data_IF_083878277402
#
_entry.id   IF_083878277402
#
_cell.length_a   1.000
_cell.length_b   1.000
_cell.length_c   1.000
_cell.angle_alpha   90.00
_cell.angle_beta   90.00
_cell.angle_gamma   90.00
#
_symmetry.space_group_name_H-M   'P 1'
#
loop_
_entity.id
_entity.type
_entity.pdbx_description
1 polymer ?
#
# COMPACT_ATOMS: atom_id res chain seq x y z
N UNK A 1 10.99 13.46 33.36
CA UNK A 1 10.47 14.31 34.19
C UNK A 1 9.54 15.35 33.86
N UNK A 2 9.34 16.13 32.63
CA UNK A 2 8.58 17.32 32.47
C UNK A 2 7.43 16.91 32.39
N UNK A 3 7.16 15.72 31.94
CA UNK A 3 5.69 15.31 31.45
C UNK A 3 4.47 15.26 32.73
N UNK A 4 5.32 14.95 33.87
CA UNK A 4 4.62 14.55 34.80
C UNK A 4 4.61 15.85 36.33
N UNK A 5 4.72 17.02 35.75
CA UNK A 5 4.87 18.22 36.32
C UNK A 5 3.40 18.64 35.41
N UNK A 6 3.39 18.62 33.92
CA UNK A 6 2.74 18.78 33.12
C UNK A 6 1.09 18.34 33.47
N UNK A 7 1.19 16.73 33.49
CA UNK A 7 -0.53 16.48 33.97
C UNK A 7 -0.77 16.28 35.08
N UNK A 8 0.60 16.86 36.40
CA UNK A 8 -0.34 17.19 38.22
C UNK A 8 -0.94 19.06 37.82
N UNK A 9 0.07 19.90 37.18
CA UNK A 9 -0.57 21.34 36.48
C UNK A 9 -2.01 21.06 36.04
N UNK A 10 -2.24 20.21 34.94
CA UNK A 10 -3.44 19.78 33.95
C UNK A 10 -4.57 19.78 35.12
N UNK A 11 -4.48 18.78 35.90
CA UNK A 11 -5.33 17.79 36.98
C UNK A 11 -5.47 18.94 38.00
N UNK A 12 -4.49 19.70 38.94
CA UNK A 12 -4.90 20.69 39.61
C UNK A 12 -5.70 22.04 39.29
N UNK A 13 -5.39 22.28 38.37
CA UNK A 13 -5.92 23.39 37.78
C UNK A 13 -7.44 23.25 37.57
N UNK A 14 -7.84 21.67 36.61
CA UNK A 14 -8.96 21.18 36.15
C UNK A 14 -9.87 21.05 37.79
N UNK A 15 -9.56 20.77 38.72
CA UNK A 15 -9.68 20.51 40.01
C UNK A 15 -10.23 21.74 41.13
N UNK A 16 -9.72 22.61 40.79
CA UNK A 16 -9.76 24.00 40.79
C UNK A 16 -10.98 25.08 40.50
N UNK A 17 -10.68 24.40 39.34
CA UNK A 17 -12.16 25.31 38.30
C UNK A 17 -13.48 24.26 38.37
N UNK A 18 -13.28 22.98 38.58
CA UNK A 18 -14.38 21.76 39.00
C UNK A 18 -15.21 22.51 40.44
N UNK A 19 -14.34 22.74 41.45
CA UNK A 19 -14.89 23.52 43.13
C UNK A 19 -15.10 24.67 42.77
N UNK A 20 -15.22 25.72 41.87
CA UNK A 20 -15.14 26.85 41.94
C UNK A 20 -16.72 26.57 41.00
N UNK A 21 -16.78 25.97 39.91
CA UNK A 21 -18.00 25.26 39.62
C UNK A 21 -19.13 24.89 39.92
N UNK A 22 -18.85 23.99 41.17
CA UNK A 22 -19.74 23.31 42.19
C UNK A 22 -20.48 24.34 43.14
N UNK A 23 -20.22 26.06 43.23
CA UNK A 23 -20.67 26.63 44.34
C UNK A 23 -21.94 27.21 43.54
N UNK A 24 -21.57 27.63 41.81
CA UNK A 24 -22.82 28.56 41.28
C UNK A 24 -23.88 27.33 40.20
N UNK A 25 -24.69 27.30 40.36
CA UNK A 25 -25.66 26.39 40.58
C UNK A 25 -25.68 26.46 38.94
N UNK A 26 -25.38 27.36 38.08
CA UNK A 26 -25.41 27.35 36.64
C UNK A 26 -23.95 26.75 36.23
N UNK A 27 -22.64 26.87 36.96
CA UNK A 27 -21.69 27.14 36.34
C UNK A 27 -21.36 25.05 36.06
N UNK A 28 -21.65 23.97 36.53
CA UNK A 28 -21.76 22.81 36.09
C UNK A 28 -22.62 22.32 34.67
N UNK A 29 -23.36 23.20 34.57
CA UNK A 29 -23.84 23.47 33.17
C UNK A 29 -23.44 23.90 31.93
N UNK A 30 -22.55 25.15 32.82
CA UNK A 30 -21.60 25.94 31.51
C UNK A 30 -20.39 25.09 31.32
N UNK A 31 -19.63 24.47 32.19
CA UNK A 31 -19.00 23.38 31.81
C UNK A 31 -19.34 22.59 31.18
N UNK A 32 -20.20 21.95 31.48
CA UNK A 32 -20.67 20.75 30.48
C UNK A 32 -21.40 20.76 28.98
N UNK A 33 -21.89 22.18 28.61
CA UNK A 33 -21.72 22.92 27.30
C UNK A 33 -20.08 23.32 26.81
N UNK A 34 -19.72 23.64 27.12
CA UNK A 34 -18.47 24.03 27.03
C UNK A 34 -17.64 22.60 26.34
N UNK A 35 -17.61 21.86 27.24
CA UNK A 35 -17.02 20.17 27.08
C UNK A 35 -17.97 20.02 25.72
N UNK A 36 -19.33 19.98 25.89
CA UNK A 36 -20.03 19.48 24.62
C UNK A 36 -19.56 20.11 23.32
N UNK A 37 -19.27 21.04 23.25
CA UNK A 37 -18.79 22.02 22.47
C UNK A 37 -17.65 21.74 21.60
N UNK A 38 -16.56 21.57 22.63
CA UNK A 38 -14.98 21.25 22.45
C UNK A 38 -14.88 19.87 21.90
N UNK A 39 -15.85 18.95 22.33
CA UNK A 39 -15.83 17.13 21.81
C UNK A 39 -16.31 17.54 20.39
N UNK A 40 -17.39 18.21 20.25
CA UNK A 40 -18.33 18.06 19.34
C UNK A 40 -17.34 19.09 18.08
N UNK A 41 -16.61 20.00 18.15
CA UNK A 41 -15.53 20.38 17.59
C UNK A 41 -14.83 19.61 17.25
N UNK A 42 -13.51 18.79 18.05
CA UNK A 42 -12.90 17.76 18.13
C UNK A 42 -13.09 16.97 16.77
N UNK A 43 -14.54 16.46 16.94
CA UNK A 43 -14.86 15.38 16.74
C UNK A 43 -15.38 15.73 15.30
N UNK A 44 -15.94 17.12 14.57
CA UNK A 44 -15.76 17.59 13.49
C UNK A 44 -14.55 17.72 12.91
N UNK A 45 -13.50 18.31 13.66
CA UNK A 45 -11.97 18.56 13.00
C UNK A 45 -11.39 16.65 12.61
N UNK A 46 -11.71 16.02 13.41
CA UNK A 46 -11.43 14.63 12.87
C UNK A 46 -11.87 13.71 11.92
N UNK A 47 -13.20 14.24 11.72
CA UNK A 47 -14.18 13.77 10.83
C UNK A 47 -13.81 14.14 8.92
N UNK A 48 -13.31 15.90 9.32
CA UNK A 48 -13.15 16.73 8.12
C UNK A 48 -11.53 16.32 7.66
N UNK A 49 -10.67 16.12 8.89
CA UNK A 49 -9.42 15.86 8.34
C UNK A 49 -8.95 14.42 8.09
N UNK A 50 -10.14 13.60 8.63
CA UNK A 50 -10.07 12.03 7.95
C UNK A 50 -10.55 11.72 6.91
N UNK A 51 -11.48 12.11 6.69
CA UNK A 51 -13.09 11.32 5.54
C UNK A 51 -12.60 12.75 4.63
N UNK A 52 -12.58 14.02 4.28
CA UNK A 52 -12.84 14.83 3.58
C UNK A 52 -11.13 15.30 2.93
N UNK A 53 -10.37 15.47 3.90
CA UNK A 53 -9.28 15.68 3.36
C UNK A 53 -8.18 14.30 3.60
N UNK A 54 -7.83 13.52 3.99
CA UNK A 54 -7.05 12.50 3.87
C UNK A 54 -7.43 11.32 2.66
N UNK A 55 -8.22 11.07 3.15
CA UNK A 55 -8.60 9.89 2.43
C UNK A 55 -8.93 10.45 0.08
N UNK A 56 -9.33 11.51 0.52
CA UNK A 56 -9.01 12.31 -0.75
C UNK A 56 -7.33 12.96 -1.63
N UNK A 57 -6.60 13.15 -0.45
CA UNK A 57 -5.37 13.13 -0.59
C UNK A 57 -4.69 11.95 -1.36
N UNK A 58 -3.36 12.48 -2.02
CA UNK A 58 -2.65 11.32 -2.87
C UNK A 58 -1.45 11.17 -1.05
N UNK A 59 -2.28 11.42 -0.32
CA UNK A 59 -1.00 10.85 0.99
C UNK A 59 -2.46 9.73 1.62
N UNK A 60 -3.56 9.95 1.20
CA UNK A 60 -4.46 8.97 1.74
C UNK A 60 -4.27 7.11 1.48
N UNK A 61 -4.49 6.39 2.85
CA UNK A 61 -4.22 4.82 2.41
C UNK A 61 -4.92 4.39 1.08
N UNK A 62 -6.22 4.70 1.13
CA UNK A 62 -6.81 4.02 0.01
C UNK A 62 -6.74 4.66 -1.32
N UNK A 63 -6.18 5.94 -1.44
CA UNK A 63 -5.19 6.07 -2.55
C UNK A 63 -4.14 5.61 -3.22
N UNK A 64 -3.54 5.39 -1.84
CA UNK A 64 -1.84 4.53 -2.33
C UNK A 64 -1.43 3.06 -2.43
N UNK A 65 -2.68 2.23 -3.11
CA UNK A 65 -1.90 0.71 -2.45
C UNK A 65 -2.59 -0.23 -4.19
N UNK A 66 -1.15 -0.01 -4.55
CA UNK A 66 -1.16 -0.90 -5.93
C UNK A 66 -1.30 -2.27 -5.10
N UNK A 67 -0.85 -2.71 -4.25
CA UNK A 67 -1.55 -3.87 -3.43
C UNK A 67 -2.74 -4.57 -4.23
N UNK A 68 -3.96 -3.46 -4.14
CA UNK A 68 -4.97 -3.85 -4.70
C UNK A 68 -5.21 -3.72 -6.35
N UNK A 69 -4.45 -3.63 -6.89
CA UNK A 69 -4.67 -3.65 -8.20
C UNK A 69 -3.79 -4.73 -8.87
N UNK A 70 -2.39 -4.60 -8.48
CA UNK A 70 -1.70 -5.99 -8.44
C UNK A 70 -2.89 -7.11 -8.33
N UNK A 71 -3.27 -7.41 -6.79
CA UNK A 71 -3.78 -8.76 -6.57
C UNK A 71 -5.52 -8.61 -7.89
N UNK A 72 -6.11 -7.98 -7.87
CA UNK A 72 -6.59 -8.09 -9.17
C UNK A 72 -6.31 -8.62 -10.20
N UNK A 73 -4.85 -8.06 -10.53
CA UNK A 73 -4.40 -8.49 -12.17
C UNK A 73 -3.64 -10.03 -11.84
N UNK A 74 -3.30 -10.22 -10.80
CA UNK A 74 -2.83 -11.57 -10.20
C UNK A 74 -3.91 -12.85 -10.53
N UNK A 75 -5.14 -12.12 -9.89
CA UNK A 75 -6.31 -13.09 -10.08
C UNK A 75 -6.92 -13.11 -11.42
N UNK A 76 -6.16 -11.83 -12.46
CA UNK A 76 -6.83 -12.21 -14.32
C UNK A 76 -6.20 -13.33 -14.57
N UNK A 77 -5.19 -13.63 -14.06
CA UNK A 77 -3.64 -14.41 -15.16
C UNK A 77 -3.85 -16.28 -14.65
N UNK A 78 -4.78 -16.42 -13.75
CA UNK A 78 -4.99 -17.64 -14.05
C UNK A 78 -3.59 -18.84 -13.23
N UNK A 79 -3.75 -19.52 -13.32
CA UNK A 79 -2.89 -20.31 -12.90
C UNK A 79 -1.28 -21.26 -14.29
N UNK A 80 -1.49 -20.54 -15.49
CA UNK A 80 -0.77 -20.28 -16.36
C UNK A 80 0.05 -19.62 -16.22
N UNK A 81 0.16 -19.00 -15.33
CA UNK A 81 1.43 -18.01 -14.74
C UNK A 81 2.00 -17.97 -13.80
N UNK A 82 3.74 -18.12 -14.05
CA UNK A 82 4.75 -17.71 -12.87
C UNK A 82 4.57 -16.43 -12.45
N UNK A 83 4.97 -15.96 -11.19
CA UNK A 83 4.82 -14.57 -10.90
C UNK A 83 5.80 -13.85 -10.45
N UNK A 84 6.40 -12.72 -10.92
CA UNK A 84 8.10 -12.78 -10.68
C UNK A 84 7.90 -11.04 -10.08
N UNK A 85 7.63 -10.50 -8.26
CA UNK A 85 7.19 -9.19 -8.20
C UNK A 85 8.99 -8.78 -7.91
N UNK A 86 9.37 -7.54 -8.70
CA UNK A 86 10.00 -6.09 -8.23
C UNK A 86 9.24 -5.49 -7.75
N UNK A 87 9.32 -5.21 -6.15
CA UNK A 87 8.24 -4.31 -5.41
C UNK A 87 9.10 -4.39 -3.80
N UNK A 88 10.13 -4.78 -3.58
CA UNK A 88 10.66 -3.92 -2.16
C UNK A 88 11.73 -2.88 -2.57
N UNK A 89 11.99 -2.47 -1.62
CA UNK A 89 11.03 -2.69 0.00
C UNK A 89 9.45 -2.61 0.25
N UNK A 90 9.12 -1.78 -1.17
CA UNK A 90 7.36 -1.15 -0.64
C UNK A 90 6.44 -2.72 -1.02
N UNK A 91 6.89 -3.14 -1.59
CA UNK A 91 5.79 -4.38 -1.89
C UNK A 91 6.63 -5.73 -1.99
N UNK A 92 5.65 -6.87 -1.12
CA UNK A 92 5.61 -8.31 -1.65
C UNK A 92 5.02 -9.00 -2.01
N UNK A 93 4.88 -10.19 -2.72
CA UNK A 93 3.87 -11.18 -2.68
C UNK A 93 2.68 -11.84 -1.69
N UNK A 94 3.83 -11.60 -0.57
CA UNK A 94 2.85 -11.93 0.56
C UNK A 94 2.20 -10.92 1.02
N UNK A 95 2.28 -9.39 0.84
CA UNK A 95 1.85 -8.25 1.24
C UNK A 95 0.29 -9.04 1.25
N UNK A 96 -0.38 -8.75 2.83
CA UNK A 96 -1.57 -8.37 3.53
C UNK A 96 -2.75 -8.70 2.36
N UNK A 97 -3.13 -7.35 1.67
CA UNK A 97 -4.19 -7.19 0.55
C UNK A 97 -4.08 -8.15 -0.37
N UNK A 98 -2.79 -8.33 -1.10
CA UNK A 98 -2.46 -9.57 -2.28
C UNK A 98 -2.93 -10.75 -1.94
N UNK A 99 -2.52 -11.26 -0.73
CA UNK A 99 -2.86 -12.88 -0.17
C UNK A 99 -3.79 -12.60 0.23
N UNK A 100 -4.95 -11.25 0.41
CA UNK A 100 -6.26 -11.33 0.63
C UNK A 100 -7.23 -11.55 -0.59
N UNK A 101 -7.11 -10.90 -1.48
CA UNK A 101 -7.77 -10.91 -2.75
C UNK A 101 -6.66 -12.10 -3.55
N UNK A 102 -6.43 -11.71 -3.91
CA UNK A 102 -5.40 -12.70 -4.44
C UNK A 102 -4.72 -14.43 -3.84
N UNK A 103 -5.83 -14.96 -3.25
CA UNK A 103 -5.44 -16.41 -2.27
C UNK A 103 -4.39 -17.53 -2.91
N UNK A 104 -4.87 -17.78 -4.10
CA UNK A 104 -4.08 -18.76 -4.91
C UNK A 104 -3.16 -18.55 -5.43
N UNK A 105 -2.68 -17.75 -5.64
CA UNK A 105 -1.45 -16.71 -6.72
C UNK A 105 -0.25 -17.37 -6.10
N UNK A 106 1.08 -18.20 -6.28
CA UNK A 106 2.03 -18.17 -6.09
C UNK A 106 2.42 -17.18 -6.86
N UNK A 107 3.79 -16.67 -6.09
CA UNK A 107 4.67 -15.76 -6.82
C UNK A 107 6.25 -15.30 -5.78
N UNK A 108 7.11 -14.88 -6.84
CA UNK A 108 8.72 -14.96 -6.46
C UNK A 108 9.02 -13.47 -5.92
N UNK A 109 9.16 -13.18 -4.86
CA UNK A 109 9.80 -12.04 -5.04
C UNK A 109 11.78 -11.84 -5.22
N UNK A 110 11.23 -10.73 -6.23
CA UNK A 110 12.46 -10.89 -6.54
C UNK A 110 13.59 -9.77 -6.13
N UNK A 111 14.67 -10.46 -5.17
CA UNK A 111 15.51 -9.50 -4.52
C UNK A 111 16.81 -9.17 -5.41
N UNK A 112 17.20 -10.20 -6.10
CA UNK A 112 17.99 -9.64 -7.22
C UNK A 112 17.87 -9.94 -8.61
N UNK A 113 17.72 -9.16 -9.45
CA UNK A 113 16.96 -9.12 -10.83
C UNK A 113 17.71 -10.71 -11.63
N UNK A 114 19.27 -10.33 -11.54
CA UNK A 114 20.17 -11.05 -12.39
C UNK A 114 20.11 -12.56 -12.05
N UNK A 115 19.18 -12.75 -10.85
CA UNK A 115 19.16 -14.45 -10.57
C UNK A 115 17.86 -15.02 -11.25
N UNK A 116 16.97 -13.79 -12.13
CA UNK A 116 15.53 -14.64 -12.46
C UNK A 116 15.84 -13.52 -13.91
N UNK A 117 16.58 -13.03 -14.67
CA UNK A 117 16.39 -12.44 -15.63
C UNK A 117 18.12 -12.52 -16.67
N UNK A 118 17.89 -13.58 -17.50
CA UNK A 118 16.97 -14.64 -17.96
C UNK A 118 16.31 -15.14 -17.01
N UNK A 119 14.97 -15.89 -17.36
CA UNK A 119 14.78 -16.72 -16.29
C UNK A 119 15.20 -18.58 -17.25
N UNK A 120 15.73 -19.41 -15.75
CA UNK A 120 16.18 -20.65 -16.83
C UNK A 120 15.27 -21.92 -16.66
N UNK A 121 14.13 -21.22 -15.94
CA UNK A 121 13.03 -22.58 -16.06
C UNK A 121 11.78 -21.98 -16.09
N UNK A 122 10.78 -22.02 -16.28
CA UNK A 122 9.47 -21.52 -16.34
C UNK A 122 8.22 -22.68 -15.74
N UNK A 123 8.67 -23.53 -15.53
CA UNK A 123 7.76 -25.01 -15.53
C UNK A 123 6.72 -25.17 -16.37
N UNK A 124 6.78 -24.90 -17.95
CA UNK A 124 5.72 -25.16 -18.90
C UNK A 124 4.68 -23.76 -18.79
N UNK A 125 4.98 -22.45 -17.80
CA UNK A 125 4.46 -21.39 -17.32
C UNK A 125 4.55 -19.91 -18.12
N UNK A 126 3.41 -19.55 -18.83
CA UNK A 126 4.37 -17.93 -19.12
C UNK A 126 4.78 -17.39 -17.80
N UNK A 127 5.26 -16.30 -17.77
CA UNK A 127 5.91 -15.60 -16.76
C UNK A 127 5.42 -13.74 -17.03
N UNK A 128 4.99 -13.59 -15.83
CA UNK A 128 4.60 -11.99 -15.93
C UNK A 128 5.63 -11.70 -14.45
N UNK A 129 6.31 -10.33 -14.90
CA UNK A 129 7.25 -9.63 -13.96
C UNK A 129 6.25 -8.72 -13.62
N UNK A 130 5.91 -8.24 -13.00
CA UNK A 130 5.36 -6.73 -12.18
C UNK A 130 6.71 -6.32 -11.58
N UNK A 131 6.25 -4.81 -12.33
CA UNK A 131 8.03 -4.12 -11.94
C UNK A 131 6.86 -3.00 -10.95
N UNK A 132 7.41 -2.29 -9.92
CA UNK A 132 6.94 -1.06 -9.57
C UNK A 132 8.17 0.13 -10.34
N UNK A 133 7.67 1.74 -9.59
CA UNK A 133 7.69 2.29 -10.39
C UNK A 133 9.36 2.66 -10.11
N UNK A 134 10.09 2.29 -8.75
CA UNK A 134 11.76 2.16 -8.79
C UNK A 134 12.14 1.31 -9.58
N UNK A 135 11.74 0.26 -9.69
CA UNK A 135 12.42 -0.83 -10.72
C UNK A 135 12.11 -0.92 -12.08
N UNK A 136 11.73 0.16 -12.32
CA UNK A 136 11.56 0.29 -14.16
C UNK A 136 12.60 0.04 -15.14
N UNK A 137 13.81 0.65 -14.40
CA UNK A 137 15.31 0.24 -15.31
C UNK A 137 15.79 -0.69 -15.24
N UNK A 138 15.23 -2.24 -15.06
CA UNK A 138 14.96 -3.42 -15.34
C UNK A 138 14.31 -3.67 -16.37
N UNK A 139 13.10 -2.93 -16.89
CA UNK A 139 11.95 -3.46 -18.30
C UNK A 139 13.18 -3.49 -19.66
N UNK A 140 13.92 -2.65 -19.91
CA UNK A 140 15.08 -2.67 -20.87
C UNK A 140 15.84 -3.94 -21.05
N UNK A 141 16.36 -4.46 -19.70
CA UNK A 141 16.68 -5.51 -19.76
C UNK A 141 15.42 -6.82 -20.17
N UNK A 142 14.85 -6.75 -19.62
CA UNK A 142 13.98 -7.67 -19.31
C UNK A 142 13.57 -7.70 -21.56
N UNK A 143 13.47 -6.77 -21.79
CA UNK A 143 13.06 -6.49 -23.54
C UNK A 143 14.33 -6.82 -24.36
N UNK A 144 15.58 -6.68 -23.48
CA UNK A 144 16.57 -7.20 -24.03
C UNK A 144 16.74 -9.15 -24.39
N UNK A 145 16.36 -9.84 -23.41
CA UNK A 145 16.34 -11.16 -23.16
C UNK A 145 14.87 -11.43 -23.93
N UNK A 146 13.49 -10.89 -23.78
CA UNK A 146 12.34 -11.19 -24.67
C UNK A 146 11.91 -10.34 -25.31
N UNK A 147 12.45 -10.15 -26.48
CA UNK A 147 11.57 -8.92 -27.15
C UNK A 147 10.35 -8.87 -27.45
N UNK A 148 9.56 -10.02 -27.52
CA UNK A 148 8.52 -10.27 -27.46
C UNK A 148 7.50 -9.97 -26.51
N UNK A 149 8.29 -9.84 -25.52
CA UNK A 149 7.45 -9.75 -24.07
C UNK A 149 6.72 -8.37 -24.54
N UNK A 150 5.45 -8.78 -23.66
CA UNK A 150 3.95 -7.42 -23.57
C UNK A 150 3.98 -6.53 -22.62
N UNK A 151 4.12 -5.34 -23.01
CA UNK A 151 4.25 -3.73 -21.46
C UNK A 151 2.53 -3.80 -21.76
N UNK A 152 2.54 -3.96 -20.41
CA UNK A 152 1.00 -3.39 -19.82
C UNK A 152 2.00 -2.53 -18.12
N UNK A 153 1.08 -1.43 -19.01
CA UNK A 153 0.92 0.22 -17.68
C UNK A 153 -0.37 -0.02 -16.81
N UNK A 154 -0.04 0.37 -14.97
CA UNK A 154 -1.36 0.31 -14.60
C UNK A 154 -1.15 1.60 -14.12
N UNK A 155 -1.95 2.44 -14.27
CA UNK A 155 -1.85 4.28 -13.77
C UNK A 155 -3.11 4.66 -13.24
N UNK A 156 -3.08 5.26 -12.14
CA UNK A 156 -4.30 5.63 -11.41
C UNK A 156 -5.04 6.82 -12.27
N UNK A 157 -6.26 7.07 -12.49
CA UNK A 157 -7.23 8.17 -12.60
C UNK A 157 -6.06 9.46 -12.70
N UNK A 158 -5.54 9.81 -12.37
CA UNK A 158 -4.43 11.19 -11.68
C UNK A 158 -3.19 10.81 -13.01
N UNK A 159 -3.26 9.75 -13.74
CA UNK A 159 -2.05 9.51 -14.77
C UNK A 159 -0.59 9.14 -13.71
N UNK A 160 -0.87 8.56 -12.14
CA UNK A 160 0.33 8.53 -11.57
C UNK A 160 0.49 6.78 -12.07
N UNK A 161 1.95 6.45 -12.48
CA UNK A 161 1.96 5.06 -12.53
C UNK A 161 2.10 4.46 -11.18
N UNK A 162 1.60 2.99 -11.36
CA UNK A 162 1.48 2.29 -9.82
C UNK A 162 2.49 1.51 -10.22
N UNK A 163 2.31 0.35 -11.69
CA UNK A 163 3.16 -0.36 -11.96
C UNK A 163 3.16 -0.96 -13.29
N UNK A 164 4.11 -1.76 -13.16
CA UNK A 164 4.29 -2.63 -15.03
C UNK A 164 4.75 -3.43 -14.66
N UNK A 165 3.45 -4.38 -16.12
CA UNK A 165 3.97 -5.63 -16.23
C UNK A 165 4.38 -5.70 -17.76
N UNK A 166 5.55 -6.73 -17.18
CA UNK A 166 5.94 -7.46 -18.40
C UNK A 166 5.41 -8.73 -18.52
N UNK A 167 4.65 -9.41 -19.78
CA UNK A 167 4.97 -10.31 -20.06
C UNK A 167 5.10 -11.06 -21.02
N UNK A 168 5.52 -12.58 -20.48
CA UNK A 168 6.34 -13.06 -21.33
C UNK A 168 5.89 -15.02 -21.71
N UNK A 169 5.68 -15.28 -23.22
CA UNK A 169 5.43 -16.41 -23.71
C UNK A 169 6.55 -17.31 -22.56
N UNK A 170 6.08 -18.83 -22.73
CA UNK A 170 6.65 -19.95 -22.14
C UNK A 170 7.39 -20.30 -23.15
N UNK A 171 7.18 -19.96 -24.61
CA UNK A 171 7.84 -20.51 -26.15
C UNK A 171 8.88 -19.30 -26.13
N UNK A 172 8.67 -17.76 -25.47
CA UNK A 172 9.98 -17.33 -25.30
C UNK A 172 11.11 -17.33 -24.53
N UNK A 173 10.53 -17.98 -23.20
CA UNK A 173 11.62 -18.49 -22.68
C UNK A 173 11.90 -19.79 -22.51
N UNK A 174 11.97 -20.98 -23.10
CA UNK A 174 12.25 -21.98 -23.75
C UNK A 174 13.38 -21.43 -24.81
N UNK A 175 13.20 -20.36 -25.74
CA UNK A 175 14.35 -19.67 -26.78
C UNK A 175 15.32 -19.40 -25.95
N UNK A 176 15.29 -18.91 -24.31
CA UNK A 176 16.61 -17.72 -24.07
C UNK A 176 17.38 -18.72 -23.47
N UNK A 177 16.39 -19.44 -23.07
CA UNK A 177 16.77 -21.14 -21.76
C UNK A 177 16.50 -22.52 -22.26
N UNK A 178 17.32 -22.60 -23.23
CA UNK A 178 17.61 -24.17 -23.49
C UNK A 178 17.63 -24.65 -22.04
N UNK A 179 16.82 -26.14 -22.07
CA UNK A 179 16.56 -26.81 -20.64
C UNK A 179 17.19 -27.57 -20.38
N UNK A 180 18.38 -26.93 -19.68
CA UNK A 180 19.55 -28.16 -19.09
C UNK A 180 18.80 -29.78 -19.06
N UNK A 181 19.02 -30.82 -19.91
CA UNK A 181 18.84 -31.84 -19.94
C UNK A 181 19.90 -32.85 -18.74
#
# INVERSE_FOLDING_TARGET
>A
MLSLFASVAIVRTMSLFAKRCAEVRGSRAALGVLLAVAFTGVAYLNYDTYFNQYLHSVQGWAMREPATAIARYLTSLGDDYEIYLLGEPKLYVRHGTIRFIARQVAGTDVLKPSRYIPLRDSHGKNVAYILLPSHLHHLATLQQYYPRGVVRNFTRESGELWFTTFEVSREDIATVSPAAH
#
